data_IF_187201545513
#
_entry.id   IF_187201545513
#
_cell.length_a   1.000
_cell.length_b   1.000
_cell.length_c   1.000
_cell.angle_alpha   90.00
_cell.angle_beta   90.00
_cell.angle_gamma   90.00
#
_symmetry.space_group_name_H-M   'P 1'
#
loop_
_entity.id
_entity.type
_entity.pdbx_description
1 polymer ?
#
# COMPACT_ATOMS: atom_id res chain seq x y z
N UNK A 1 37.79 40.88 26.92
CA UNK A 1 36.97 39.69 27.03
C UNK A 1 35.66 39.83 26.19
N UNK A 2 35.12 39.46 25.11
CA UNK A 2 33.81 39.15 24.39
C UNK A 2 34.05 38.78 23.22
N UNK A 3 34.35 37.40 23.63
CA UNK A 3 33.93 36.53 22.12
C UNK A 3 33.31 35.47 21.81
N UNK A 4 33.46 35.31 23.45
CA UNK A 4 32.67 33.60 23.95
C UNK A 4 31.30 33.20 23.59
N UNK A 5 30.51 34.27 23.31
CA UNK A 5 29.36 34.39 23.67
C UNK A 5 28.56 34.14 21.90
N UNK A 6 29.70 34.85 20.83
CA UNK A 6 28.91 34.38 19.51
C UNK A 6 29.94 33.57 18.98
N UNK A 7 30.49 32.65 19.31
CA UNK A 7 30.54 31.57 19.16
C UNK A 7 29.37 29.99 20.03
N UNK A 8 29.32 30.70 21.42
CA UNK A 8 27.60 29.92 21.84
C UNK A 8 26.46 30.16 20.52
N UNK A 9 26.52 30.99 20.23
CA UNK A 9 25.01 31.57 19.53
C UNK A 9 25.14 30.75 18.11
N UNK A 10 26.05 30.90 17.24
CA UNK A 10 26.43 30.04 16.53
C UNK A 10 26.28 28.91 16.55
N UNK A 11 26.92 27.97 17.58
CA UNK A 11 26.75 26.38 17.73
C UNK A 11 25.07 26.04 18.13
N UNK A 12 24.39 27.44 18.75
CA UNK A 12 22.98 26.84 19.27
C UNK A 12 22.38 26.83 17.97
N UNK A 13 22.66 27.67 16.83
CA UNK A 13 22.26 27.78 16.01
C UNK A 13 22.34 26.64 14.69
N UNK A 14 23.14 25.73 14.84
CA UNK A 14 23.64 24.52 14.48
C UNK A 14 23.18 23.55 14.84
N UNK A 15 22.56 23.75 15.59
CA UNK A 15 21.33 22.17 16.86
C UNK A 15 20.28 22.60 16.16
N UNK A 16 19.49 23.59 15.89
CA UNK A 16 18.43 23.97 15.29
C UNK A 16 17.94 23.16 13.93
N UNK A 17 18.98 22.52 13.67
CA UNK A 17 18.21 21.40 12.16
C UNK A 17 17.09 20.71 12.59
N UNK A 18 15.95 20.93 12.17
CA UNK A 18 15.06 20.10 12.29
C UNK A 18 15.61 18.65 11.81
N UNK A 19 15.59 17.57 12.59
CA UNK A 19 16.04 16.38 11.80
C UNK A 19 14.45 16.50 10.98
N UNK A 20 15.27 16.02 10.04
CA UNK A 20 14.62 16.05 8.91
C UNK A 20 13.87 13.84 8.84
N UNK A 21 12.71 13.78 9.93
CA UNK A 21 12.48 12.61 10.07
C UNK A 21 11.94 12.09 8.56
N UNK A 22 12.88 11.12 8.65
CA UNK A 22 11.83 9.70 7.04
C UNK A 22 11.07 9.18 7.45
N UNK A 23 9.99 10.40 7.33
CA UNK A 23 8.82 10.01 7.11
C UNK A 23 8.13 9.83 5.50
N UNK A 24 7.99 8.52 5.00
CA UNK A 24 7.56 8.32 3.97
C UNK A 24 6.60 9.48 3.29
N UNK A 25 7.45 9.63 2.06
CA UNK A 25 6.25 11.15 0.83
C UNK A 25 4.87 10.74 1.19
N UNK A 26 4.28 9.75 1.30
CA UNK A 26 2.77 9.59 1.43
C UNK A 26 2.62 9.17 2.32
N UNK A 27 0.76 9.83 2.94
CA UNK A 27 0.26 9.23 4.59
C UNK A 27 -0.22 7.60 4.18
N UNK A 28 -1.01 7.24 2.59
CA UNK A 28 -1.28 6.06 2.40
C UNK A 28 -0.83 5.08 1.98
N UNK A 29 0.40 5.35 2.09
CA UNK A 29 1.94 3.68 1.71
C UNK A 29 2.30 3.57 2.55
N UNK A 30 2.49 2.63 3.08
CA UNK A 30 3.02 2.32 4.09
C UNK A 30 4.35 1.78 4.09
N UNK A 31 5.08 1.70 4.74
CA UNK A 31 6.48 0.51 4.83
C UNK A 31 6.10 -1.12 4.38
N UNK A 32 5.04 -1.40 4.87
CA UNK A 32 4.74 -2.76 4.43
C UNK A 32 4.01 -2.63 3.49
N UNK A 33 3.86 -1.55 2.76
CA UNK A 33 2.97 -2.28 1.40
C UNK A 33 3.67 -2.25 0.36
N UNK A 34 4.03 -3.14 -0.45
CA UNK A 34 4.67 -4.02 -1.40
C UNK A 34 5.04 -3.20 -2.50
N UNK A 35 4.19 -1.94 -3.12
CA UNK A 35 4.68 -1.18 -3.45
C UNK A 35 5.10 0.30 -2.73
N UNK A 36 5.91 0.41 -1.68
CA UNK A 36 6.42 1.28 -1.06
C UNK A 36 7.51 1.74 -1.95
N UNK A 37 8.33 0.94 -1.50
CA UNK A 37 9.71 1.22 -2.28
C UNK A 37 9.63 1.63 -3.61
N UNK A 38 9.24 1.09 -4.76
CA UNK A 38 8.86 1.81 -5.72
C UNK A 38 8.35 3.07 -5.87
N UNK A 39 7.20 3.71 -5.07
CA UNK A 39 6.37 4.60 -5.38
C UNK A 39 6.93 5.88 -4.64
N UNK A 40 7.89 5.37 -3.49
CA UNK A 40 8.90 6.57 -3.03
C UNK A 40 10.09 7.05 -3.81
N UNK A 41 10.68 5.68 -4.50
CA UNK A 41 11.66 6.13 -5.64
C UNK A 41 11.39 6.68 -6.80
N UNK A 42 10.02 6.80 -7.30
CA UNK A 42 9.58 7.33 -8.54
C UNK A 42 8.67 8.99 -8.11
N UNK A 43 8.95 9.08 -6.67
CA UNK A 43 8.10 10.23 -6.17
C UNK A 43 9.94 11.33 -5.74
N UNK A 44 10.91 10.60 -5.23
CA UNK A 44 12.17 11.39 -5.27
C UNK A 44 12.66 11.71 -6.73
N UNK A 45 12.62 11.01 -8.17
CA UNK A 45 12.73 11.06 -9.39
C UNK A 45 11.89 11.98 -9.12
N UNK A 46 11.09 12.62 -8.74
CA UNK A 46 10.14 13.47 -9.56
C UNK A 46 8.96 12.75 -10.54
N UNK A 47 9.03 11.44 -10.64
CA UNK A 47 8.24 10.80 -11.85
C UNK A 47 6.77 10.92 -11.72
N UNK A 48 6.62 10.33 -10.38
CA UNK A 48 4.93 10.39 -9.99
C UNK A 48 5.34 11.45 -8.97
N UNK A 49 3.93 12.41 -8.56
CA UNK A 49 3.51 13.18 -7.65
C UNK A 49 2.11 12.69 -6.92
N UNK A 50 2.09 13.04 -5.45
CA UNK A 50 0.95 13.02 -5.01
C UNK A 50 -0.31 14.04 -4.69
N UNK A 51 -1.30 13.75 -4.41
CA UNK A 51 -2.43 14.70 -4.27
C UNK A 51 -2.46 15.22 -2.81
N UNK A 52 -2.32 16.74 -2.85
CA UNK A 52 -2.21 17.19 -1.56
C UNK A 52 -3.69 17.32 -0.79
N UNK A 53 -3.98 16.92 0.51
CA UNK A 53 -4.79 16.85 0.80
C UNK A 53 -4.81 17.16 2.68
N UNK A 54 -5.95 18.10 2.70
CA UNK A 54 -5.09 18.01 4.91
C UNK A 54 -4.16 18.50 5.28
N UNK A 55 -3.43 19.54 4.43
CA UNK A 55 -2.08 19.07 4.78
C UNK A 55 -1.10 18.00 4.80
N UNK A 56 -1.49 17.18 3.65
CA UNK A 56 -0.62 15.73 3.63
C UNK A 56 -0.39 15.44 2.92
N UNK A 57 0.13 14.84 1.82
CA UNK A 57 0.64 14.05 0.10
C UNK A 57 -0.17 12.56 0.47
N UNK A 58 -1.23 12.76 -0.59
CA UNK A 58 -1.56 11.26 -1.13
C UNK A 58 -0.89 10.66 -2.14
N UNK A 59 -0.66 9.00 -2.47
CA UNK A 59 -0.79 8.89 -3.43
C UNK A 59 -2.12 8.20 -4.15
N UNK A 60 -2.82 7.98 -3.54
CA UNK A 60 -4.09 7.25 -4.04
C UNK A 60 -4.25 6.14 -4.36
N UNK A 61 -2.87 5.13 -4.13
CA UNK A 61 -3.04 3.62 -5.32
C UNK A 61 -3.83 2.89 -5.41
N UNK A 62 -5.22 2.98 -4.92
CA UNK A 62 -6.50 2.78 -5.01
C UNK A 62 -7.31 3.26 -6.69
N UNK A 63 -6.79 4.49 -6.64
CA UNK A 63 -7.48 4.96 -7.67
C UNK A 63 -7.12 4.75 -9.08
N UNK A 64 -8.26 4.05 -9.83
CA UNK A 64 -7.90 4.43 -11.24
C UNK A 64 -6.98 5.32 -12.00
N UNK A 65 -5.73 4.52 -13.08
CA UNK A 65 -4.68 6.14 -13.35
C UNK A 65 -5.32 6.33 -14.89
N UNK A 66 -5.78 7.65 -15.16
CA UNK A 66 -6.12 8.04 -16.83
C UNK A 66 -5.06 7.77 -17.61
N UNK A 67 -4.82 7.76 -18.89
CA UNK A 67 -4.39 7.40 -20.28
C UNK A 67 -3.68 8.35 -19.42
N UNK A 68 -4.14 10.09 -19.67
CA UNK A 68 -2.92 11.18 -19.53
C UNK A 68 -2.44 11.70 -18.38
N UNK A 69 -2.79 10.68 -17.29
CA UNK A 69 -1.59 10.69 -15.92
C UNK A 69 -0.45 9.89 -16.06
N UNK A 70 -0.64 8.58 -16.78
CA UNK A 70 0.15 7.43 -17.18
C UNK A 70 1.18 8.33 -18.23
N UNK A 71 0.65 9.59 -19.23
CA UNK A 71 1.57 9.80 -20.14
C UNK A 71 2.66 10.35 -19.56
N UNK A 72 2.08 11.13 -18.75
CA UNK A 72 2.70 12.66 -17.95
C UNK A 72 4.03 11.85 -16.67
N UNK A 73 3.40 10.75 -16.46
CA UNK A 73 4.19 9.83 -15.66
C UNK A 73 5.42 9.63 -16.58
N UNK A 74 4.80 8.44 -17.63
CA UNK A 74 6.05 8.37 -18.80
C UNK A 74 7.01 9.35 -19.12
N UNK A 75 6.37 10.69 -19.83
CA UNK A 75 6.86 12.21 -20.12
C UNK A 75 8.33 12.33 -18.62
N UNK A 76 7.88 12.47 -18.09
CA UNK A 76 8.57 12.35 -16.75
C UNK A 76 9.47 11.60 -16.56
N UNK A 77 9.67 10.39 -16.96
CA UNK A 77 10.60 8.88 -16.60
C UNK A 77 11.70 9.25 -17.78
N UNK A 78 10.94 9.35 -18.94
CA UNK A 78 11.90 10.02 -19.92
C UNK A 78 12.76 11.13 -20.43
N UNK A 79 12.20 12.09 -19.15
CA UNK A 79 12.90 13.75 -19.15
C UNK A 79 14.19 13.19 -18.13
N UNK A 80 14.06 12.29 -17.21
CA UNK A 80 14.72 11.59 -15.97
C UNK A 80 15.87 10.93 -16.44
N UNK A 81 15.26 10.13 -17.75
CA UNK A 81 16.61 9.30 -18.17
C UNK A 81 17.28 10.13 -19.15
N UNK A 82 16.84 10.72 -19.73
CA UNK A 82 17.66 11.93 -21.08
C UNK A 82 18.64 12.71 -20.07
N UNK A 83 18.23 13.18 -19.07
CA UNK A 83 19.14 14.20 -18.00
C UNK A 83 20.16 13.12 -17.97
N UNK A 84 20.00 11.98 -17.42
CA UNK A 84 21.10 11.11 -16.64
C UNK A 84 21.90 10.29 -17.83
N UNK A 85 21.29 10.14 -19.04
CA UNK A 85 21.93 9.78 -20.44
C UNK A 85 22.52 10.58 -21.04
N UNK A 86 23.03 11.82 -20.63
CA UNK A 86 23.15 13.50 -20.87
C UNK A 86 23.15 13.01 -22.86
N UNK A 87 22.23 13.40 -23.25
CA UNK A 87 21.66 13.60 -24.37
C UNK A 87 20.62 12.92 -24.53
N UNK A 88 19.18 13.08 -25.85
CA UNK A 88 18.09 12.62 -25.87
C UNK A 88 18.30 11.42 -25.87
N UNK A 89 17.22 10.54 -25.50
CA UNK A 89 17.16 9.01 -25.50
C UNK A 89 16.42 8.87 -27.32
N UNK A 90 17.39 8.81 -28.07
CA UNK A 90 17.03 8.39 -30.09
C UNK A 90 16.78 6.96 -29.34
N UNK A 91 15.71 6.60 -29.18
CA UNK A 91 14.86 5.14 -29.81
C UNK A 91 15.64 5.58 -31.03
N UNK A 92 16.23 4.15 -31.26
CA UNK A 92 16.34 4.18 -32.95
C UNK A 92 15.59 3.01 -33.04
N UNK A 93 14.77 3.83 -33.55
CA UNK A 93 13.15 3.47 -34.76
C UNK A 93 14.61 2.86 -35.90
N UNK A 94 15.17 1.82 -35.99
CA UNK A 94 15.21 1.51 -37.62
C UNK A 94 13.85 2.27 -38.25
N UNK A 95 14.10 3.13 -39.04
CA UNK A 95 13.43 3.42 -39.36
C UNK A 95 13.36 2.41 -40.76
N UNK A 96 12.37 1.82 -40.80
CA UNK A 96 11.27 0.60 -41.53
C UNK A 96 10.94 2.03 -42.43
N UNK A 97 11.76 2.14 -43.65
CA UNK A 97 11.55 3.10 -44.58
C UNK A 97 10.31 2.32 -45.56
N UNK A 98 9.05 2.80 -44.65
CA UNK A 98 7.98 2.74 -45.26
C UNK A 98 7.78 3.01 -46.90
N UNK A 99 7.80 1.90 -48.37
CA UNK A 99 7.78 2.41 -49.25
C UNK A 99 6.59 3.11 -49.56
N UNK A 100 6.84 4.36 -49.57
CA UNK A 100 5.33 4.86 -50.69
C UNK A 100 5.31 4.52 -51.92
N UNK A 101 5.56 3.11 -52.11
CA UNK A 101 4.54 2.54 -53.40
C UNK A 101 4.51 1.45 -53.19
N UNK A 102 3.13 1.05 -53.30
CA UNK A 102 2.29 -0.32 -53.31
C UNK A 102 3.21 -1.40 -53.87
N UNK A 103 4.05 -2.17 -53.97
CA UNK A 103 4.37 -3.13 -55.13
C UNK A 103 3.43 -4.22 -55.55
N UNK A 104 3.27 -4.08 -57.32
CA UNK A 104 2.27 -4.93 -57.48
C UNK A 104 2.94 -6.54 -57.12
N UNK A 105 1.93 -7.17 -56.80
CA UNK A 105 1.54 -8.39 -56.22
C UNK A 105 2.42 -9.39 -57.11
N UNK A 106 3.18 -9.25 -57.81
CA UNK A 106 3.66 -10.80 -58.70
C UNK A 106 5.01 -11.08 -58.01
N UNK A 107 4.96 -12.27 -57.57
CA UNK A 107 5.95 -13.00 -57.12
C UNK A 107 5.74 -13.03 -55.25
N UNK A 108 5.20 -13.91 -54.71
CA UNK A 108 5.35 -14.39 -53.22
C UNK A 108 6.36 -15.47 -53.13
N UNK A 109 7.57 -14.78 -52.92
CA UNK A 109 8.56 -15.74 -52.22
C UNK A 109 7.93 -16.50 -51.08
N UNK A 110 8.47 -17.74 -51.11
CA UNK A 110 7.84 -18.70 -50.26
C UNK A 110 8.44 -19.17 -48.77
N UNK A 111 8.46 -17.60 -47.68
CA UNK A 111 9.49 -17.67 -46.57
C UNK A 111 8.00 -17.41 -45.53
N UNK A 112 7.22 -17.90 -46.00
CA UNK A 112 5.52 -17.46 -44.55
C UNK A 112 5.16 -18.72 -43.74
N UNK A 113 6.25 -19.80 -44.10
CA UNK A 113 5.56 -20.99 -43.39
C UNK A 113 5.81 -21.30 -42.20
N UNK A 114 6.65 -20.43 -40.92
CA UNK A 114 6.88 -20.38 -39.75
C UNK A 114 6.29 -19.01 -39.09
N UNK A 115 5.58 -17.81 -39.95
CA UNK A 115 4.71 -16.95 -39.36
C UNK A 115 3.23 -17.32 -39.71
N UNK A 116 2.86 -18.57 -38.30
CA UNK A 116 1.59 -18.51 -38.08
C UNK A 116 0.85 -20.35 -37.86
N UNK A 117 1.87 -21.20 -37.62
CA UNK A 117 1.06 -22.73 -37.17
C UNK A 117 0.90 -22.07 -35.98
N UNK A 118 0.01 -21.88 -35.60
CA UNK A 118 -0.54 -21.84 -33.98
C UNK A 118 -0.56 -23.42 -33.75
N UNK A 119 0.40 -24.19 -33.34
CA UNK A 119 0.72 -25.73 -33.09
C UNK A 119 -0.07 -25.80 -32.52
N UNK A 120 -0.85 -27.10 -32.58
CA UNK A 120 -2.19 -27.29 -31.90
C UNK A 120 -1.42 -27.99 -30.22
N UNK A 121 -0.51 -28.04 -29.78
CA UNK A 121 0.46 -28.24 -28.62
C UNK A 121 0.59 -26.33 -27.44
N UNK A 122 0.13 -25.48 -28.30
CA UNK A 122 0.20 -24.19 -27.95
C UNK A 122 -1.42 -24.84 -27.23
N UNK A 123 -2.05 -24.75 -28.25
CA UNK A 123 -3.90 -24.53 -28.01
C UNK A 123 -3.97 -25.67 -26.42
N UNK A 124 -3.69 -26.54 -26.64
CA UNK A 124 -3.75 -27.64 -25.49
C UNK A 124 -2.74 -27.11 -24.27
N UNK A 125 -1.83 -26.69 -24.18
CA UNK A 125 -0.75 -25.93 -23.34
C UNK A 125 -1.83 -24.67 -22.35
N UNK A 126 -2.61 -23.58 -23.76
CA UNK A 126 -3.42 -22.58 -23.18
C UNK A 126 -4.72 -23.26 -22.67
N UNK A 127 -5.06 -23.93 -22.90
CA UNK A 127 -6.71 -25.01 -22.52
C UNK A 127 -6.27 -25.51 -21.04
N UNK A 128 -5.16 -25.93 -21.02
CA UNK A 128 -4.48 -26.27 -19.56
C UNK A 128 -4.28 -25.35 -18.69
N UNK A 129 -3.87 -24.37 -19.13
CA UNK A 129 -3.54 -22.77 -17.99
C UNK A 129 -4.85 -22.44 -17.77
N UNK A 130 -5.46 -22.08 -18.85
CA UNK A 130 -7.54 -21.56 -18.18
C UNK A 130 -7.70 -22.71 -17.23
N UNK A 131 -7.61 -24.14 -17.79
CA UNK A 131 -8.56 -24.91 -16.55
C UNK A 131 -7.80 -24.67 -15.09
N UNK A 132 -6.44 -24.70 -15.32
CA UNK A 132 -6.24 -25.03 -13.97
C UNK A 132 -5.98 -23.60 -12.94
N UNK A 133 -6.39 -21.78 -13.90
CA UNK A 133 -6.42 -20.83 -13.52
C UNK A 133 -8.19 -21.10 -12.50
N UNK A 134 -8.92 -21.28 -13.31
CA UNK A 134 -10.13 -21.47 -13.45
C UNK A 134 -10.27 -22.24 -12.17
N UNK A 135 -9.84 -23.41 -11.80
CA UNK A 135 -9.36 -24.32 -10.68
C UNK A 135 -9.22 -23.56 -9.45
N UNK A 136 -8.00 -22.64 -9.85
CA UNK A 136 -7.44 -21.97 -8.50
C UNK A 136 -8.46 -21.02 -8.23
N UNK A 137 -9.18 -20.21 -9.21
CA UNK A 137 -10.44 -19.36 -8.88
C UNK A 137 -11.42 -20.13 -7.98
N UNK A 138 -11.82 -20.91 -8.60
CA UNK A 138 -12.56 -21.26 -7.39
C UNK A 138 -12.39 -21.78 -6.02
N UNK A 139 -10.91 -22.90 -5.97
CA UNK A 139 -10.33 -22.68 -4.38
C UNK A 139 -10.39 -21.46 -3.85
N UNK A 140 -10.18 -20.02 -4.09
CA UNK A 140 -10.20 -19.38 -3.33
C UNK A 140 -11.56 -18.64 -3.11
N UNK A 141 -12.44 -18.74 -3.98
CA UNK A 141 -14.01 -18.35 -3.59
C UNK A 141 -14.25 -18.88 -2.53
N UNK A 142 -14.00 -20.38 -2.66
CA UNK A 142 -14.48 -21.04 -1.22
C UNK A 142 -13.06 -20.88 -0.03
N UNK A 143 -12.46 -21.07 -0.16
CA UNK A 143 -11.29 -20.12 1.45
C UNK A 143 -11.94 -18.25 1.83
N UNK A 144 -12.14 -17.56 0.55
CA UNK A 144 -12.83 -16.07 0.90
C UNK A 144 -14.07 -17.02 1.78
N UNK A 145 -14.45 -17.75 1.28
CA UNK A 145 -16.45 -17.52 2.16
C UNK A 145 -16.32 -18.07 3.35
N UNK A 146 -15.08 -19.40 3.47
CA UNK A 146 -14.93 -20.00 5.15
C UNK A 146 -13.84 -19.07 5.73
N UNK A 147 -13.17 -18.01 5.38
CA UNK A 147 -13.03 -17.03 5.91
C UNK A 147 -13.75 -15.93 6.56
N UNK A 148 -14.81 -15.34 5.79
CA UNK A 148 -16.09 -14.63 5.81
C UNK A 148 -16.60 -15.49 7.03
N UNK A 149 -16.53 -16.46 6.92
CA UNK A 149 -17.80 -17.66 7.94
C UNK A 149 -17.00 -17.88 9.30
N UNK A 150 -15.56 -17.71 9.38
CA UNK A 150 -14.92 -17.79 10.49
C UNK A 150 -15.38 -16.54 11.31
N UNK A 151 -14.59 -15.37 10.90
CA UNK A 151 -14.56 -13.85 10.73
C UNK A 151 -15.91 -13.28 11.30
N UNK A 152 -17.36 -14.01 10.81
CA UNK A 152 -18.53 -13.91 11.47
C UNK A 152 -18.89 -14.77 13.34
N UNK A 153 -18.22 -15.46 12.75
CA UNK A 153 -18.64 -16.72 14.11
C UNK A 153 -17.20 -15.76 14.91
N UNK A 154 -16.01 -15.47 14.70
CA UNK A 154 -15.08 -14.85 15.81
C UNK A 154 -15.69 -12.80 16.24
N UNK A 155 -16.36 -12.58 15.23
CA UNK A 155 -17.43 -11.37 15.81
C UNK A 155 -18.72 -11.83 16.70
N UNK A 156 -19.49 -12.27 16.09
CA UNK A 156 -20.62 -13.26 17.14
C UNK A 156 -19.76 -13.10 18.61
N UNK A 157 -18.81 -14.08 18.54
CA UNK A 157 -18.29 -14.33 20.57
C UNK A 157 -17.93 -13.65 20.42
N UNK A 158 -17.10 -12.71 20.37
CA UNK A 158 -16.41 -10.98 20.43
C UNK A 158 -17.94 -10.35 21.47
N UNK A 159 -19.45 -10.35 20.89
CA UNK A 159 -20.25 -9.95 21.19
C UNK A 159 -20.78 -10.56 22.26
N UNK A 160 -20.68 -11.82 22.21
CA UNK A 160 -21.40 -12.53 23.67
C UNK A 160 -20.26 -12.88 24.64
N UNK A 161 -18.70 -12.56 24.08
CA UNK A 161 -18.00 -12.44 25.16
C UNK A 161 -17.68 -11.15 26.11
N UNK A 162 -18.30 -9.71 25.28
CA UNK A 162 -18.40 -8.53 25.90
C UNK A 162 -19.46 -8.25 27.13
N UNK A 163 -20.56 -9.19 26.59
CA UNK A 163 -21.83 -9.10 27.84
C UNK A 163 -21.21 -10.60 28.98
N UNK A 164 -20.26 -9.49 29.27
CA UNK A 164 -20.03 -10.22 31.18
C UNK A 164 -21.41 -8.97 31.55
N UNK A 165 -22.60 -10.03 31.48
CA UNK A 165 -24.00 -9.85 32.29
C UNK A 165 -23.38 -9.38 33.52
N UNK A 166 -22.87 -8.64 34.29
CA UNK A 166 -22.49 -8.25 35.51
C UNK A 166 -24.10 -8.37 36.16
N UNK A 167 -24.50 -9.50 36.66
CA UNK A 167 -25.05 -9.81 37.63
C UNK A 167 -24.10 -9.47 38.74
N UNK A 168 -24.13 -8.80 38.90
CA UNK A 168 -23.19 -7.92 40.43
C UNK A 168 -24.40 -8.61 41.25
N UNK A 169 -23.70 -9.76 42.09
CA UNK A 169 -24.83 -10.38 42.97
C UNK A 169 -24.47 -9.10 44.50
N UNK A 170 -25.98 -8.36 44.17
CA UNK A 170 -25.72 -7.49 45.36
C UNK A 170 -26.05 -7.65 46.95
N UNK A 171 -25.91 -9.32 46.98
CA UNK A 171 -25.62 -10.37 48.19
C UNK A 171 -23.94 -9.97 48.61
N UNK A 172 -23.34 -10.22 47.87
CA UNK A 172 -21.57 -9.95 48.74
C UNK A 172 -21.74 -8.16 49.12
N UNK A 173 -22.38 -7.15 48.23
CA UNK A 173 -22.15 -6.15 49.01
C UNK A 173 -23.10 -6.00 49.89
N UNK A 174 -23.76 -6.63 50.03
CA UNK A 174 -24.88 -6.57 51.33
C UNK A 174 -24.06 -6.85 52.65
N UNK A 175 -23.37 -8.06 52.62
CA UNK A 175 -22.86 -8.69 53.94
C UNK A 175 -22.23 -8.28 53.93
N UNK A 176 -20.82 -7.31 52.97
CA UNK A 176 -19.56 -6.70 53.18
C UNK A 176 -19.89 -5.32 53.90
N UNK A 177 -21.29 -4.49 53.94
CA UNK A 177 -22.14 -3.47 54.43
C UNK A 177 -22.23 -3.90 55.87
N UNK A 178 -23.07 -5.27 56.12
CA UNK A 178 -23.27 -5.08 57.37
C UNK A 178 -21.79 -5.72 58.40
N UNK A 179 -21.18 -5.93 57.82
CA UNK A 179 -19.58 -6.41 58.63
C UNK A 179 -19.09 -4.98 58.88
N UNK A 180 -19.10 -4.08 58.04
CA UNK A 180 -18.23 -2.44 58.04
C UNK A 180 -19.17 -1.70 59.17
N UNK A 181 -20.63 -2.02 59.51
CA UNK A 181 -21.66 -1.23 60.16
C UNK A 181 -20.97 -2.00 61.54
N UNK A 182 -21.27 -3.16 62.04
CA UNK A 182 -21.09 -3.59 63.09
C UNK A 182 -19.11 -3.05 63.52
N UNK A 183 -18.85 -3.50 62.58
CA UNK A 183 -17.73 -2.75 63.26
C UNK A 183 -17.24 -1.66 63.59
N UNK A 184 -17.81 -0.69 63.13
CA UNK A 184 -18.07 0.95 62.75
C UNK A 184 -19.05 0.90 64.59
N UNK A 185 -20.17 0.33 64.73
CA UNK A 185 -20.77 0.40 66.01
C UNK A 185 -19.90 -0.25 66.95
N UNK A 186 -19.13 -1.31 67.27
CA UNK A 186 -18.12 -1.27 68.35
C UNK A 186 -17.07 -0.47 68.28
N UNK A 187 -16.43 -0.06 67.41
CA UNK A 187 -15.58 1.19 67.41
C UNK A 187 -15.93 2.44 68.66
N UNK A 188 -17.52 2.61 68.19
CA UNK A 188 -17.89 3.82 68.52
C UNK A 188 -18.25 3.65 70.33
N UNK A 189 -18.39 2.05 70.68
CA UNK A 189 -19.19 1.70 71.75
C UNK A 189 -17.63 1.68 72.32
N UNK A 190 -16.49 1.06 72.26
CA UNK A 190 -15.65 1.09 73.02
C UNK A 190 -14.57 2.34 73.40
N UNK A 191 -15.09 3.34 72.17
CA UNK A 191 -14.98 5.00 72.55
C UNK A 191 -15.33 5.78 73.65
N UNK A 192 -16.17 5.31 74.35
CA UNK A 192 -16.72 6.50 75.57
C UNK A 192 -16.43 5.70 77.01
#
# INVERSE_FOLDING_TARGET
MMSKGLLVFGLAFLLLVPSLALAGTFEDVKDSHWAYKSVESLAEKGIVKGIPRNNKLYFDGSKNMTRYEFAVAMDNAIKYLTERSGGPFILETETIEVPQKLPTLTEVPEQSSNIFSLDETRLLQLEKTIKNLTSQIDIHERDILELGKRVQNLEEASAKGTTISGKRDTTFWMSAGALICSIAALLIAVGK
#
